data_IF_745640585429
#
_entry.id   IF_745640585429
#
_cell.length_a   1.000
_cell.length_b   1.000
_cell.length_c   1.000
_cell.angle_alpha   90.00
_cell.angle_beta   90.00
_cell.angle_gamma   90.00
#
_symmetry.space_group_name_H-M   'P 1'
#
loop_
_entity.id
_entity.type
_entity.pdbx_description
1 polymer ?
#
# COMPACT_ATOMS: atom_id res chain seq x y z
N UNK A 1 9.96 -14.98 -25.98
CA UNK A 1 10.13 -14.32 -25.39
C UNK A 1 10.90 -13.96 -24.48
N UNK A 2 11.04 -14.33 -23.94
CA UNK A 2 12.31 -14.46 -23.11
C UNK A 2 11.43 -13.17 -21.89
N UNK A 3 11.39 -12.31 -22.63
CA UNK A 3 10.90 -11.14 -22.33
C UNK A 3 9.91 -11.74 -20.96
N UNK A 4 9.66 -13.04 -20.84
CA UNK A 4 8.52 -13.09 -19.68
C UNK A 4 9.48 -13.26 -18.54
N UNK A 5 8.94 -12.40 -17.24
CA UNK A 5 9.78 -12.68 -16.42
C UNK A 5 10.43 -11.76 -15.87
N UNK A 6 10.89 -10.85 -16.49
CA UNK A 6 11.69 -9.72 -16.39
C UNK A 6 11.04 -9.24 -15.83
N UNK A 7 11.58 -8.47 -14.46
CA UNK A 7 10.81 -7.37 -13.66
C UNK A 7 11.55 -6.29 -13.57
N UNK A 8 10.76 -5.18 -13.81
CA UNK A 8 11.00 -3.39 -13.43
C UNK A 8 11.40 -3.07 -12.09
N UNK A 9 10.43 -3.66 -11.14
CA UNK A 9 10.13 -3.21 -10.03
C UNK A 9 9.45 -4.50 -9.19
N UNK A 10 10.06 -4.89 -7.54
CA UNK A 10 9.66 -5.86 -6.63
C UNK A 10 8.97 -4.96 -5.33
N UNK A 11 8.12 -5.83 -4.25
CA UNK A 11 7.88 -5.43 -3.12
C UNK A 11 9.08 -6.45 -2.79
N UNK A 12 9.93 -5.44 -2.16
CA UNK A 12 11.33 -6.00 -0.89
C UNK A 12 10.43 -6.49 0.55
N UNK A 13 9.42 -5.84 0.80
CA UNK A 13 8.55 -6.11 2.14
C UNK A 13 6.98 -5.10 1.70
N UNK A 14 6.15 -6.04 1.41
CA UNK A 14 4.99 -5.28 1.76
C UNK A 14 3.95 -6.32 2.81
N UNK A 15 3.39 -5.56 3.59
CA UNK A 15 2.69 -6.33 5.30
C UNK A 15 2.07 -5.25 5.49
N UNK A 16 1.14 -6.26 5.49
CA UNK A 16 -0.28 -4.81 7.22
C UNK A 16 -0.18 -5.58 7.91
N UNK A 17 0.37 -5.04 8.88
CA UNK A 17 0.92 -5.39 10.13
C UNK A 17 -0.19 -6.26 11.02
N UNK A 18 -1.79 -5.85 11.00
CA UNK A 18 -2.49 -6.37 11.60
C UNK A 18 -3.41 -7.11 10.33
N UNK A 19 -4.51 -7.44 10.70
CA UNK A 19 -5.52 -7.96 9.87
C UNK A 19 -6.77 -7.92 10.43
N UNK A 20 -6.50 -7.72 11.86
CA UNK A 20 -7.80 -7.78 12.33
C UNK A 20 -7.53 -6.47 13.97
N UNK A 21 -8.43 -5.72 13.96
CA UNK A 21 -8.14 -4.67 14.60
C UNK A 21 -9.45 -4.23 15.66
N UNK A 22 -9.48 -3.92 16.44
CA UNK A 22 -10.54 -2.87 17.43
C UNK A 22 -10.97 -1.64 16.98
N UNK A 23 -12.01 -0.88 17.09
CA UNK A 23 -12.32 0.28 16.11
C UNK A 23 -11.23 1.52 17.00
N UNK A 24 -10.61 0.66 18.58
CA UNK A 24 -9.87 2.34 18.48
C UNK A 24 -8.92 2.24 18.20
N UNK A 25 -7.94 0.74 17.61
CA UNK A 25 -6.84 0.80 17.06
C UNK A 25 -6.27 1.40 16.24
N UNK A 26 -5.18 1.15 15.56
CA UNK A 26 -4.91 1.34 14.40
C UNK A 26 -3.92 0.06 13.78
N UNK A 27 -3.92 -0.20 12.25
CA UNK A 27 -2.89 -0.87 11.89
C UNK A 27 -1.79 0.01 11.17
N UNK A 28 -1.02 -0.90 10.36
CA UNK A 28 0.01 -0.43 9.13
C UNK A 28 0.20 -1.48 7.93
N UNK A 29 0.14 -0.59 7.02
CA UNK A 29 1.18 -1.48 5.64
C UNK A 29 2.56 -0.84 5.89
N UNK A 30 3.31 -1.81 5.78
CA UNK A 30 5.09 -1.44 5.57
C UNK A 30 5.38 -1.89 4.65
N UNK A 31 6.00 -1.00 3.82
CA UNK A 31 6.36 -1.41 2.21
C UNK A 31 7.49 -1.07 1.80
N UNK A 32 8.27 -1.34 1.44
CA UNK A 32 10.04 -0.98 0.67
C UNK A 32 9.57 -1.86 -0.89
N UNK A 33 9.78 -1.09 -1.80
CA UNK A 33 10.09 -1.39 -3.21
C UNK A 33 11.50 -1.06 -3.68
N UNK A 34 11.72 -2.50 -4.62
CA UNK A 34 13.22 -2.62 -4.95
C UNK A 34 12.73 -2.38 -6.69
N UNK A 35 13.91 -1.91 -7.31
CA UNK A 35 14.27 -2.26 -8.44
C UNK A 35 15.48 -3.20 -8.85
N UNK A 36 16.05 -3.19 -9.84
CA UNK A 36 16.78 -4.14 -10.69
C UNK A 36 17.65 -3.48 -11.35
N UNK A 37 17.50 -3.47 -12.67
CA UNK A 37 18.10 -2.98 -13.64
C UNK A 37 17.59 -1.82 -13.90
N UNK A 38 16.74 -1.49 -14.50
CA UNK A 38 16.07 -0.46 -14.10
C UNK A 38 15.78 0.71 -13.33
N UNK A 39 16.29 2.24 -13.89
CA UNK A 39 16.44 3.35 -13.27
C UNK A 39 14.59 3.95 -12.81
N UNK A 40 14.30 4.82 -12.14
CA UNK A 40 12.88 5.55 -11.94
C UNK A 40 13.18 6.46 -10.94
N UNK A 41 12.70 7.79 -11.68
CA UNK A 41 12.97 8.75 -11.36
C UNK A 41 11.85 9.30 -10.13
N UNK A 42 10.52 9.23 -11.13
CA UNK A 42 9.24 9.17 -10.32
C UNK A 42 8.15 7.71 -9.67
N UNK A 43 8.60 7.80 -8.66
CA UNK A 43 7.51 6.76 -8.10
C UNK A 43 6.45 7.16 -7.04
N UNK A 44 5.43 6.40 -7.53
CA UNK A 44 4.09 6.94 -6.27
C UNK A 44 3.52 5.51 -5.79
N UNK A 45 2.95 5.55 -4.71
CA UNK A 45 2.76 4.58 -4.16
C UNK A 45 0.85 4.82 -3.69
N UNK A 46 0.03 4.05 -4.37
CA UNK A 46 -1.30 4.86 -4.10
C UNK A 46 -2.00 3.53 -2.94
N UNK A 47 -2.62 4.08 -1.68
CA UNK A 47 -3.19 3.29 -1.26
C UNK A 47 -5.09 3.79 -1.11
N UNK A 48 -5.66 2.77 -1.70
CA UNK A 48 -7.03 2.56 -1.99
C UNK A 48 -7.80 1.48 -0.90
N UNK A 49 -9.01 1.69 -0.46
CA UNK A 49 -9.74 1.37 0.17
C UNK A 49 -11.28 0.76 -0.39
N UNK A 50 -12.22 0.31 -0.59
CA UNK A 50 -13.49 0.07 -0.52
C UNK A 50 -14.31 0.89 -0.08
N UNK A 51 -13.83 1.59 1.20
CA UNK A 51 -14.47 2.43 1.70
C UNK A 51 -14.63 3.70 0.60
N UNK A 52 -14.97 3.96 -0.10
CA UNK A 52 -14.78 5.19 -0.80
C UNK A 52 -14.64 6.53 -1.00
N UNK A 53 -16.15 6.79 0.63
CA UNK A 53 -16.45 8.22 0.99
C UNK A 53 -15.15 8.10 1.91
N UNK A 54 -14.38 7.56 2.78
CA UNK A 54 -13.60 7.37 3.84
C UNK A 54 -14.71 7.70 4.51
N UNK A 55 -15.97 7.02 4.81
CA UNK A 55 -16.21 7.12 6.00
C UNK A 55 -15.68 6.35 7.70
N UNK A 56 -15.27 5.66 7.42
CA UNK A 56 -15.12 4.61 8.31
C UNK A 56 -13.40 4.32 8.11
N UNK A 57 -12.67 4.58 7.31
CA UNK A 57 -11.14 4.17 7.09
C UNK A 57 -10.98 5.81 7.17
N UNK A 58 -9.54 6.09 7.74
CA UNK A 58 -8.37 7.04 7.41
C UNK A 58 -7.39 6.60 7.21
N UNK A 59 -6.70 7.10 6.00
CA UNK A 59 -5.61 6.71 5.79
C UNK A 59 -4.20 7.15 5.64
N UNK A 60 -3.30 7.67 6.52
CA UNK A 60 -2.55 8.75 6.43
C UNK A 60 -1.84 9.72 5.22
N UNK A 61 -1.25 8.60 4.14
CA UNK A 61 -1.32 8.89 3.19
C UNK A 61 -1.82 8.04 1.85
N UNK A 62 -2.96 8.77 1.62
CA UNK A 62 -3.48 7.75 0.12
C UNK A 62 -2.33 7.92 -0.93
N UNK A 63 -1.74 9.34 -0.99
CA UNK A 63 -1.05 9.24 -2.24
C UNK A 63 0.44 9.58 -1.33
N UNK A 64 1.60 9.11 -2.16
CA UNK A 64 2.55 9.07 -1.14
C UNK A 64 4.14 8.71 -2.76
N UNK A 65 5.15 9.54 -2.34
CA UNK A 65 5.86 9.49 -3.38
C UNK A 65 7.05 9.16 -2.72
N UNK A 66 7.31 8.39 -3.37
CA UNK A 66 8.48 7.29 -3.21
C UNK A 66 9.81 8.16 -3.71
N UNK A 67 10.95 7.64 -2.56
CA UNK A 67 12.26 8.20 -2.90
C UNK A 67 12.91 7.38 -4.63
N UNK A 68 13.61 8.38 -5.31
CA UNK A 68 14.00 7.90 -6.72
C UNK A 68 14.56 6.80 -6.37
N UNK A 69 15.01 5.46 -7.44
CA UNK A 69 15.47 4.21 -7.65
C UNK A 69 16.75 4.96 -9.10
N UNK A 70 17.62 5.70 -7.93
CA UNK A 70 18.35 6.23 -9.51
C UNK A 70 19.53 5.59 -9.93
N UNK A 71 19.74 4.34 -9.55
CA UNK A 71 21.02 3.61 -9.57
C UNK A 71 20.03 2.10 -9.60
N UNK A 72 20.58 0.95 -10.39
CA UNK A 72 20.52 -0.79 -10.37
C UNK A 72 20.57 -0.87 -8.54
N UNK A 73 19.65 -1.88 -8.79
CA UNK A 73 20.00 -2.67 -7.41
C UNK A 73 19.78 -1.75 -6.14
N UNK A 74 18.60 -0.57 -6.31
CA UNK A 74 18.17 -0.25 -4.95
C UNK A 74 16.96 -0.26 -4.13
N UNK A 75 16.75 -0.06 -3.20
CA UNK A 75 15.63 0.30 -2.83
C UNK A 75 14.76 1.70 -2.21
N UNK A 76 13.96 1.80 -2.21
CA UNK A 76 13.21 2.98 -1.49
C UNK A 76 13.43 3.10 0.49
N UNK A 77 13.69 2.11 0.57
CA UNK A 77 13.36 1.99 2.38
C UNK A 77 12.14 1.81 2.61
N UNK A 78 11.94 1.27 4.28
CA UNK A 78 10.68 0.67 4.20
C UNK A 78 9.76 2.08 5.05
N UNK A 79 8.92 2.19 3.97
CA UNK A 79 7.37 3.32 4.14
C UNK A 79 6.58 2.77 4.90
N UNK A 80 5.58 3.39 5.79
CA UNK A 80 4.60 3.25 6.55
C UNK A 80 3.61 3.88 6.38
N UNK A 81 2.03 3.21 6.12
CA UNK A 81 1.05 4.15 5.54
C UNK A 81 -0.03 3.41 7.08
N UNK A 82 -0.42 4.38 7.81
CA UNK A 82 -1.06 4.19 8.86
C UNK A 82 -2.63 4.05 8.57
N UNK A 83 -3.34 3.25 8.91
CA UNK A 83 -4.76 2.75 8.47
C UNK A 83 -5.60 3.26 10.16
N UNK A 84 -6.77 3.61 10.15
CA UNK A 84 -7.29 4.56 11.79
C UNK A 84 -8.46 4.19 10.82
N UNK A 85 -9.45 3.62 11.76
CA UNK A 85 -10.84 2.80 11.77
C UNK A 85 -11.56 4.02 12.49
N UNK A 86 -12.84 4.69 11.87
CA UNK A 86 -14.24 5.81 12.59
C UNK A 86 -15.27 5.43 12.39
N UNK A 87 -15.93 5.91 13.49
CA UNK A 87 -17.58 5.52 13.16
C UNK A 87 -17.86 4.32 12.33
N UNK A 88 -17.64 3.33 13.27
CA UNK A 88 -17.53 1.78 12.76
C UNK A 88 -18.97 1.72 13.20
N UNK A 89 -20.34 1.57 12.52
CA UNK A 89 -21.21 1.49 12.84
C UNK A 89 -21.72 -0.08 13.19
N UNK A 90 -21.31 -0.82 13.35
CA UNK A 90 -21.81 -2.23 13.53
C UNK A 90 -20.56 -3.13 14.31
N UNK A 91 -21.09 -4.49 14.68
CA UNK A 91 -20.30 -5.09 15.65
C UNK A 91 -18.86 -5.33 14.75
N UNK A 92 -18.66 -5.73 13.93
CA UNK A 92 -17.65 -5.43 12.67
C UNK A 92 -18.08 -5.40 11.25
N UNK A 93 -17.06 -4.88 10.65
CA UNK A 93 -16.56 -4.36 9.13
C UNK A 93 -15.21 -4.81 8.52
N UNK A 94 -16.03 -5.36 7.14
CA UNK A 94 -14.04 -6.03 6.67
C UNK A 94 -14.16 -5.02 5.75
N UNK A 95 -12.70 -4.62 5.46
CA UNK A 95 -12.38 -3.70 3.95
C UNK A 95 -11.58 -4.53 3.25
N UNK A 96 -11.28 -3.88 1.93
CA UNK A 96 -10.44 -4.30 0.83
C UNK A 96 -9.48 -3.13 0.76
N UNK A 97 -8.11 -3.50 0.96
CA UNK A 97 -7.33 -2.35 0.53
C UNK A 97 -6.24 -2.95 -0.08
N UNK A 98 -6.30 -1.96 -1.41
CA UNK A 98 -5.29 -2.77 -2.33
C UNK A 98 -4.08 -1.06 -2.22
N UNK A 99 -2.55 -1.56 -2.35
CA UNK A 99 -1.87 -0.73 -2.55
C UNK A 99 -1.30 -0.69 -3.40
N UNK A 100 -1.12 -0.23 -4.51
CA UNK A 100 -0.45 0.21 -6.34
C UNK A 100 0.52 0.85 -5.99
N UNK A 101 1.53 0.37 -6.75
CA UNK A 101 2.79 1.34 -7.37
C UNK A 101 3.13 1.73 -8.95
N UNK A 102 2.92 3.16 -8.76
CA UNK A 102 3.40 3.66 -10.42
C UNK A 102 4.27 4.56 -10.62
N UNK A 103 5.08 4.44 -11.86
CA UNK A 103 6.19 4.92 -12.02
C UNK A 103 6.05 5.62 -13.24
N UNK A 104 6.79 6.69 -13.35
CA UNK A 104 7.33 7.46 -14.47
C UNK A 104 5.78 8.39 -15.55
N UNK A 105 5.00 8.51 -14.20
CA UNK A 105 3.05 9.12 -14.31
C UNK A 105 2.81 7.84 -15.50
N UNK A 106 2.49 6.78 -15.46
CA UNK A 106 2.06 6.03 -16.20
C UNK A 106 0.74 5.30 -15.95
N UNK A 107 -0.41 5.33 -16.00
CA UNK A 107 -1.61 5.24 -15.98
C UNK A 107 -1.71 3.73 -15.30
N UNK A 108 -0.64 2.62 -15.85
CA UNK A 108 -0.57 1.14 -15.13
C UNK A 108 -0.09 0.66 -13.93
N UNK A 109 -0.78 0.06 -12.56
CA UNK A 109 0.51 0.15 -11.85
C UNK A 109 1.74 -0.57 -12.60
N UNK A 110 2.40 -0.98 -11.67
CA UNK A 110 3.83 -1.63 -12.05
C UNK A 110 3.74 -2.59 -10.65
N UNK A 111 3.55 -2.37 -9.67
CA UNK A 111 2.89 -3.08 -8.63
C UNK A 111 1.88 -3.19 -7.89
N UNK A 112 1.46 -4.17 -7.19
CA UNK A 112 -0.74 -4.07 -6.52
C UNK A 112 -0.57 -5.41 -5.75
N UNK A 113 -0.71 -4.86 -4.48
CA UNK A 113 -0.66 -5.81 -3.34
C UNK A 113 -2.44 -5.78 -2.59
N UNK A 114 -3.22 -6.61 -2.40
CA UNK A 114 -4.25 -6.29 -1.74
C UNK A 114 -4.49 -6.80 -0.07
N UNK A 115 -4.85 -6.36 0.54
CA UNK A 115 -4.93 -6.92 1.59
C UNK A 115 -6.58 -6.78 2.23
N UNK A 116 -7.02 -7.59 2.98
CA UNK A 116 -8.21 -7.46 3.73
C UNK A 116 -8.46 -7.03 5.36
N UNK A 117 -8.80 -6.08 5.32
CA UNK A 117 -8.40 -5.96 7.22
C UNK A 117 -9.90 -5.70 8.01
N UNK A 118 -10.14 -6.75 8.67
CA UNK A 118 -11.34 -6.71 10.06
C UNK A 118 -10.79 -5.43 10.97
N UNK A 119 -12.14 -4.87 10.73
CA UNK A 119 -11.99 -4.03 12.54
C UNK A 119 -13.66 -4.71 12.80
N UNK A 120 -13.72 -4.79 14.32
CA UNK A 120 -14.33 -5.20 15.34
C UNK A 120 -14.57 -4.10 16.69
N UNK A 121 -15.73 -3.79 16.46
CA UNK A 121 -16.37 -2.33 17.09
C UNK A 121 -15.97 -2.20 18.59
N UNK A 122 -15.45 -1.75 19.17
CA UNK A 122 -14.80 -1.91 20.62
C UNK A 122 -15.97 -1.36 21.45
N UNK A 123 -16.28 -2.18 22.38
CA UNK A 123 -17.82 -1.80 23.27
C UNK A 123 -17.05 -1.33 24.28
#
# INVERSE_FOLDING_TARGET
>A
MGLLGKKRLAFEKIELSKSKINSDKTTSIKVNVKNFKETFQNLVLKTKTDDQTGQYLTVSAPVLNLPALDFPNRNTGEQEIVITPKNIPVNKMSFKISVEVFADNQEKPLLKKDFDLTVNKKT
#
